data_IF_804368095873
#
_entry.id   IF_804368095873
#
_cell.length_a   1.000
_cell.length_b   1.000
_cell.length_c   1.000
_cell.angle_alpha   90.00
_cell.angle_beta   90.00
_cell.angle_gamma   90.00
#
_symmetry.space_group_name_H-M   'P 1'
#
loop_
_entity.id
_entity.type
_entity.pdbx_description
1 polymer ?
#
# COMPACT_ATOMS: atom_id res chain seq x y z
N UNK A 1 -11.12 19.31 5.14
CA UNK A 1 -11.42 17.75 5.44
C UNK A 1 -10.61 16.43 5.23
N UNK A 2 -10.50 15.92 6.70
CA UNK A 2 -9.73 14.38 6.51
C UNK A 2 -9.85 13.85 5.09
N UNK A 3 -9.02 13.38 4.10
CA UNK A 3 -9.32 11.88 3.00
C UNK A 3 -9.60 11.03 3.34
N UNK A 4 -10.47 10.78 3.60
CA UNK A 4 -11.12 9.11 3.32
C UNK A 4 -10.67 8.39 2.89
N UNK A 5 -10.16 7.04 2.94
CA UNK A 5 -10.01 6.08 2.05
C UNK A 5 -9.79 5.04 2.43
N UNK A 6 -10.71 4.01 1.59
CA UNK A 6 -10.86 2.53 2.00
C UNK A 6 -9.80 1.61 2.20
N UNK A 7 -9.93 1.62 3.61
CA UNK A 7 -8.92 -0.20 3.56
C UNK A 7 -9.25 -1.12 2.61
N UNK A 8 -7.68 -1.55 2.28
CA UNK A 8 -7.80 -3.23 1.31
C UNK A 8 -8.75 -3.68 1.75
N UNK A 9 -9.40 -4.40 0.98
CA UNK A 9 -10.89 -5.63 0.86
C UNK A 9 -10.17 -7.04 1.99
N UNK A 10 -8.88 -7.23 1.21
CA UNK A 10 -8.40 -8.39 1.33
C UNK A 10 -6.81 -7.77 1.89
N UNK A 11 -6.25 -8.39 2.81
CA UNK A 11 -4.31 -9.00 2.78
C UNK A 11 -4.03 -10.32 3.10
N UNK A 12 -2.71 -10.28 2.27
CA UNK A 12 -2.65 -11.55 2.48
C UNK A 12 -1.78 -11.87 4.17
N UNK A 13 -2.30 -13.23 4.84
CA UNK A 13 -1.72 -13.05 6.11
C UNK A 13 -0.52 -13.26 6.35
N UNK A 14 0.25 -13.45 5.09
CA UNK A 14 2.13 -13.44 5.39
C UNK A 14 2.64 -11.39 5.81
N UNK A 15 1.51 -10.99 5.32
CA UNK A 15 2.04 -9.74 5.29
C UNK A 15 0.88 -8.44 6.13
N UNK A 16 0.44 -9.42 6.74
CA UNK A 16 -1.20 -8.94 7.78
C UNK A 16 0.11 -7.96 8.53
N UNK A 17 0.75 -8.45 9.13
CA UNK A 17 1.03 -7.86 10.59
C UNK A 17 1.99 -6.27 9.98
N UNK A 18 2.56 -6.33 8.42
CA UNK A 18 3.25 -5.08 8.68
C UNK A 18 2.11 -3.90 7.21
N UNK A 19 0.81 -3.88 7.96
CA UNK A 19 0.01 -3.39 7.14
C UNK A 19 0.05 -1.63 7.82
N UNK A 20 0.48 -1.96 8.73
CA UNK A 20 0.40 -0.27 9.82
C UNK A 20 1.71 0.01 9.22
N UNK A 21 2.80 -0.87 8.88
CA UNK A 21 3.82 0.12 7.93
C UNK A 21 3.46 0.51 6.75
N UNK A 22 2.20 -0.35 6.17
CA UNK A 22 1.80 0.88 4.81
C UNK A 22 1.02 2.02 4.77
N UNK A 23 -0.04 1.99 6.04
CA UNK A 23 -0.39 2.95 6.15
C UNK A 23 0.27 4.10 6.77
N UNK A 24 1.25 3.77 7.63
CA UNK A 24 2.06 5.14 8.18
C UNK A 24 2.25 6.42 7.31
N UNK A 25 2.79 6.36 6.12
CA UNK A 25 3.12 7.43 5.04
C UNK A 25 1.91 8.15 4.33
N UNK A 26 0.82 7.49 4.78
CA UNK A 26 -0.72 8.43 4.54
C UNK A 26 -1.77 8.93 5.53
N UNK A 27 -1.57 8.55 6.49
CA UNK A 27 -1.71 8.76 7.84
C UNK A 27 -0.47 9.90 7.95
N UNK A 28 0.39 10.37 7.81
CA UNK A 28 1.93 11.47 7.91
C UNK A 28 1.09 12.27 7.18
N UNK A 29 0.16 12.10 6.53
CA UNK A 29 -0.17 12.88 4.94
C UNK A 29 -1.38 13.66 5.51
N UNK A 30 -2.51 12.90 6.61
CA UNK A 30 -3.68 13.42 7.20
C UNK A 30 -4.77 12.76 6.08
N UNK A 31 -4.30 11.47 5.61
CA UNK A 31 -5.38 10.42 4.90
C UNK A 31 -5.90 9.71 6.38
N UNK A 32 -7.27 9.06 6.42
CA UNK A 32 -8.26 8.63 7.57
C UNK A 32 -8.43 7.08 6.61
N UNK A 33 -7.71 5.98 6.97
CA UNK A 33 -8.12 4.84 6.59
C UNK A 33 -8.92 4.13 7.36
N UNK A 34 -10.29 3.77 6.76
CA UNK A 34 -11.35 2.75 7.40
C UNK A 34 -11.85 1.84 6.12
N UNK A 35 -12.88 1.48 6.98
CA UNK A 35 -13.61 -0.34 6.78
C UNK A 35 -14.49 0.69 5.71
N UNK A 36 -15.33 1.90 6.61
CA UNK A 36 -16.78 2.79 6.32
C UNK A 36 -16.82 3.91 5.83
N UNK A 37 -15.25 3.94 4.27
CA UNK A 37 -15.25 5.30 3.94
C UNK A 37 -16.71 5.91 3.66
N UNK A 38 -16.94 7.09 3.59
CA UNK A 38 -17.92 7.72 2.45
C UNK A 38 -17.90 6.99 1.20
N UNK A 39 -19.13 7.50 0.71
CA UNK A 39 -19.27 7.19 -0.78
C UNK A 39 -18.56 7.57 -1.88
N UNK A 40 -17.71 7.23 -2.71
CA UNK A 40 -16.53 7.97 -3.77
C UNK A 40 -15.19 8.31 -3.18
N UNK A 41 -14.93 7.08 -2.00
CA UNK A 41 -13.72 7.42 -1.31
C UNK A 41 -12.99 6.73 -2.20
N UNK A 42 -11.35 7.48 -2.21
CA UNK A 42 -10.25 6.51 -2.66
C UNK A 42 -10.55 5.26 -2.10
N UNK A 43 -9.29 4.21 -2.38
CA UNK A 43 -9.04 3.24 -1.64
C UNK A 43 -7.39 2.77 -1.84
N UNK A 44 -6.68 1.27 -0.82
CA UNK A 44 -5.94 1.11 -1.02
C UNK A 44 -6.08 -0.40 -1.36
N UNK A 45 -5.04 -0.39 -2.39
CA UNK A 45 -4.60 -2.14 -2.72
C UNK A 45 -3.46 -2.33 -2.46
N UNK A 46 -2.88 -3.66 -1.25
CA UNK A 46 -2.07 -4.19 -1.05
C UNK A 46 -1.89 -5.73 -1.75
N UNK A 47 -1.66 -5.99 -2.15
CA UNK A 47 -0.93 -7.55 -2.86
C UNK A 47 0.09 -7.97 -2.61
N UNK A 48 0.19 -9.22 -2.23
CA UNK A 48 1.37 -10.36 -1.88
C UNK A 48 1.38 -11.42 -3.34
N UNK A 49 2.64 -11.63 -3.50
CA UNK A 49 3.13 -12.58 -4.89
C UNK A 49 4.08 -13.48 -3.62
N UNK A 50 4.10 -14.50 -3.12
CA UNK A 50 4.67 -15.42 -2.38
C UNK A 50 6.23 -16.43 -3.36
N UNK A 51 5.51 -15.91 -4.66
CA UNK A 51 6.82 -17.37 -5.30
C UNK A 51 8.05 -16.95 -4.94
N UNK A 52 8.37 -18.20 -4.86
CA UNK A 52 9.85 -18.86 -4.41
C UNK A 52 11.11 -18.01 -4.96
N UNK A 53 11.05 -17.95 -6.53
CA UNK A 53 11.32 -17.17 -7.40
C UNK A 53 11.87 -15.81 -7.39
N UNK A 54 10.36 -15.22 -7.02
CA UNK A 54 10.42 -13.49 -6.80
C UNK A 54 8.97 -13.13 -6.27
N UNK A 55 9.46 -13.30 -5.21
CA UNK A 55 8.45 -12.66 -3.95
C UNK A 55 8.24 -10.77 -4.18
N UNK A 56 6.65 -10.70 -3.97
CA UNK A 56 6.82 -8.80 -4.36
C UNK A 56 5.83 -8.44 -3.51
N UNK A 57 5.72 -7.43 -3.11
CA UNK A 57 4.60 -6.82 -2.13
C UNK A 57 4.17 -5.60 -3.60
N UNK A 58 3.24 -5.71 -3.73
CA UNK A 58 3.01 -4.34 -4.29
C UNK A 58 1.57 -3.59 -3.74
N UNK A 59 2.01 -2.17 -3.72
CA UNK A 59 0.97 -1.22 -2.86
C UNK A 59 0.30 0.10 -3.63
N UNK A 60 -0.95 -0.32 -3.80
CA UNK A 60 -1.82 0.78 -4.98
C UNK A 60 -2.51 2.39 -4.01
N UNK A 61 -2.76 3.11 -4.65
CA UNK A 61 -3.40 4.37 -3.95
C UNK A 61 -4.07 4.27 -5.43
N UNK A 62 -5.93 4.06 -5.06
CA UNK A 62 -6.38 4.09 -6.50
C UNK A 62 -7.65 5.36 -5.42
N UNK A 63 -7.83 6.17 -6.61
CA UNK A 63 -8.93 7.18 -6.82
C UNK A 63 -10.22 5.89 -6.85
N UNK A 64 -11.69 6.57 -6.68
CA UNK A 64 -13.11 6.22 -6.29
C UNK A 64 -13.65 5.61 -7.80
N UNK A 65 -12.98 5.83 -8.87
CA UNK A 65 -13.00 5.61 -10.17
C UNK A 65 -12.14 4.51 -10.76
N UNK A 66 -10.95 4.15 -9.57
CA UNK A 66 -10.21 3.14 -10.08
C UNK A 66 -8.79 3.64 -10.56
N UNK A 67 -8.23 4.91 -10.88
CA UNK A 67 -6.84 5.54 -11.47
C UNK A 67 -6.00 4.91 -10.33
N UNK A 68 -5.05 5.12 -10.70
CA UNK A 68 -3.85 4.79 -9.83
C UNK A 68 -2.99 6.14 -9.53
N UNK A 69 -3.16 6.30 -8.19
CA UNK A 69 -2.34 7.61 -8.39
C UNK A 69 -1.27 7.65 -7.53
N UNK A 70 -0.75 6.39 -6.71
CA UNK A 70 0.25 6.25 -6.23
C UNK A 70 0.62 4.52 -6.66
N UNK A 71 1.87 4.39 -6.85
CA UNK A 71 2.09 3.02 -6.40
C UNK A 71 3.34 2.51 -6.09
N UNK A 72 3.61 1.46 -5.60
CA UNK A 72 5.25 1.08 -5.15
C UNK A 72 5.22 -0.59 -5.29
N UNK A 73 5.70 -1.07 -5.82
CA UNK A 73 6.44 -2.72 -6.09
C UNK A 73 7.47 -2.72 -5.24
N UNK A 74 7.70 -3.68 -4.40
CA UNK A 74 9.15 -4.37 -4.35
C UNK A 74 9.25 -5.61 -4.56
N UNK A 75 10.00 -6.21 -4.85
CA UNK A 75 10.13 -7.74 -5.52
C UNK A 75 11.74 -7.79 -4.93
N UNK A 76 11.77 -9.50 -4.36
CA UNK A 76 13.00 -9.91 -3.85
C UNK A 76 13.49 -11.09 -4.73
N UNK A 77 14.09 -11.11 -5.56
CA UNK A 77 14.38 -12.47 -6.54
C UNK A 77 15.92 -13.05 -5.64
N UNK A 78 15.57 -13.82 -4.77
CA UNK A 78 16.96 -14.92 -4.06
C UNK A 78 16.87 -15.17 -3.02
N UNK A 79 15.63 -16.27 -2.74
CA UNK A 79 15.85 -17.00 -1.92
C UNK A 79 16.50 -18.26 -1.72
N UNK A 80 17.85 -17.89 -1.43
CA UNK A 80 18.70 -18.64 -1.19
C UNK A 80 18.43 -19.51 0.00
N UNK A 81 18.05 -21.17 -0.21
CA UNK A 81 17.39 -21.81 -0.29
C UNK A 81 17.40 -21.54 1.69
N UNK A 82 15.74 -21.48 2.42
CA UNK A 82 15.70 -22.04 3.83
C UNK A 82 15.91 -21.24 5.34
N UNK A 83 16.85 -19.98 4.71
CA UNK A 83 16.57 -19.25 6.12
C UNK A 83 16.22 -17.76 5.91
N UNK A 84 15.14 -17.49 7.21
CA UNK A 84 14.49 -15.78 7.11
C UNK A 84 13.77 -15.34 6.19
N UNK A 85 12.55 -16.45 5.72
CA UNK A 85 11.35 -16.22 4.90
C UNK A 85 10.77 -14.81 5.99
N UNK A 86 10.56 -14.57 6.97
CA UNK A 86 9.98 -13.62 7.72
C UNK A 86 11.09 -12.38 7.57
N UNK A 87 11.91 -12.43 7.61
CA UNK A 87 13.03 -11.36 7.91
C UNK A 87 12.75 -10.78 6.43
N UNK A 88 13.03 -11.54 5.19
CA UNK A 88 13.00 -10.77 4.02
C UNK A 88 11.64 -10.12 3.51
N UNK A 89 10.46 -11.34 3.87
CA UNK A 89 9.41 -10.42 3.95
C UNK A 89 9.39 -8.92 4.89
N UNK A 90 9.64 -8.86 5.87
CA UNK A 90 10.24 -7.92 6.39
C UNK A 90 10.72 -6.88 5.91
N UNK A 91 11.93 -7.22 5.47
CA UNK A 91 12.54 -6.13 4.36
C UNK A 91 11.91 -5.79 3.24
N UNK A 92 11.21 -6.92 2.40
CA UNK A 92 10.53 -6.39 1.36
C UNK A 92 9.12 -5.38 1.69
N UNK A 93 9.01 -5.71 2.65
CA UNK A 93 7.71 -4.88 3.55
C UNK A 93 7.76 -3.13 3.35
N UNK A 94 9.30 -3.50 4.17
CA UNK A 94 9.79 -1.61 3.97
C UNK A 94 10.06 -1.58 3.27
N UNK A 95 10.69 -2.01 2.39
CA UNK A 95 10.79 -1.56 0.55
C UNK A 95 9.72 -1.21 0.14
N UNK A 96 8.78 -1.55 0.42
CA UNK A 96 7.65 -1.12 -0.16
C UNK A 96 7.10 0.28 0.24
N UNK A 97 6.72 0.07 1.92
CA UNK A 97 6.62 1.33 1.76
C UNK A 97 7.20 2.78 1.79
N UNK A 98 8.51 2.48 2.01
CA UNK A 98 9.75 3.72 1.66
C UNK A 98 9.57 3.98 -0.05
N UNK A 99 9.60 3.15 -1.04
CA UNK A 99 8.87 3.12 -2.56
C UNK A 99 7.70 4.04 -2.55
N UNK A 100 6.70 3.57 -1.59
CA UNK A 100 5.52 4.26 -1.65
C UNK A 100 5.63 5.77 -1.17
N UNK A 101 5.78 5.81 -0.09
CA UNK A 101 6.18 7.17 0.70
C UNK A 101 6.92 8.45 -0.75
N UNK A 102 7.60 8.08 -1.11
CA UNK A 102 8.58 8.55 -2.27
C UNK A 102 7.83 8.69 -3.08
N UNK A 103 6.78 7.82 -3.84
CA UNK A 103 5.69 7.45 -4.55
C UNK A 103 4.49 9.01 -4.27
N UNK A 104 4.25 8.86 -3.15
CA UNK A 104 2.97 9.63 -2.98
C UNK A 104 3.70 11.19 -2.85
N UNK A 105 4.87 11.58 -2.51
CA UNK A 105 5.72 12.30 -2.31
C UNK A 105 5.75 13.37 -3.14
N UNK A 106 6.06 12.66 -4.44
CA UNK A 106 5.83 13.33 -6.00
C UNK A 106 4.59 13.34 -6.76
N UNK A 107 3.40 12.94 -5.97
CA UNK A 107 1.83 13.10 -5.96
C UNK A 107 1.47 14.10 -5.54
N UNK A 108 1.62 15.43 -6.52
CA UNK A 108 1.08 16.55 -6.02
C UNK A 108 -0.56 16.29 -5.72
N UNK A 109 -1.22 15.68 -4.79
CA UNK A 109 -2.22 15.99 -4.05
C UNK A 109 -3.67 16.61 -4.13
N UNK A 110 -3.93 16.58 -5.87
CA UNK A 110 -5.20 17.22 -6.48
C UNK A 110 -6.46 16.56 -5.90
N UNK A 111 -6.50 16.21 -4.80
CA UNK A 111 -7.67 15.26 -3.96
C UNK A 111 -8.59 15.89 -4.22
N UNK A 112 -8.93 17.66 -4.64
CA UNK A 112 -10.15 18.03 -5.02
C UNK A 112 -10.87 16.98 -6.07
N UNK A 113 -10.45 15.95 -6.42
CA UNK A 113 -11.06 14.99 -7.78
C UNK A 113 -11.51 13.48 -6.50
N UNK A 114 -10.66 13.53 -5.96
CA UNK A 114 -11.93 12.29 -5.11
C UNK A 114 -12.42 12.70 -3.82
N UNK A 115 -13.43 13.66 -3.46
CA UNK A 115 -14.32 13.94 -3.35
C UNK A 115 -15.25 14.80 -3.80
N UNK A 116 -15.88 14.82 -4.87
CA UNK A 116 -16.91 15.45 -6.09
C UNK A 116 -17.63 15.85 -4.93
N UNK A 117 -18.13 17.06 -4.50
CA UNK A 117 -19.01 17.97 -3.46
C UNK A 117 -20.23 17.35 -4.46
#
# INVERSE_FOLDING_TARGET
MPITLKEPSFVDPEISNYVPVFFQPLENRGFVITKQPPSGSGRIDITFDPSIFSTQIDIKLLTSDGQIVAEAIATNNGWGTGIARQTAISNLARSAADQFALQLSKVRIDIEKANPR
#
